data_IF_240509850852
#
_entry.id   IF_240509850852
#
_cell.length_a   1.000
_cell.length_b   1.000
_cell.length_c   1.000
_cell.angle_alpha   90.00
_cell.angle_beta   90.00
_cell.angle_gamma   90.00
#
_symmetry.space_group_name_H-M   'P 1'
#
loop_
_entity.id
_entity.type
_entity.pdbx_description
1 polymer ?
#
# COMPACT_ATOMS: atom_id res chain seq x y z
N UNK A 1 3.72 2.59 13.83
CA UNK A 1 4.79 2.96 13.41
C UNK A 1 5.13 4.38 12.37
N UNK A 2 5.94 5.01 12.57
CA UNK A 2 5.80 6.35 11.45
C UNK A 2 7.38 6.33 11.01
N UNK A 3 7.16 5.83 9.69
CA UNK A 3 8.77 6.54 8.68
C UNK A 3 8.29 7.72 8.14
N UNK A 4 9.06 8.83 8.14
CA UNK A 4 9.04 10.10 7.77
C UNK A 4 10.58 10.55 6.99
N UNK A 5 9.73 10.53 4.81
CA UNK A 5 10.24 10.91 4.14
C UNK A 5 11.69 10.37 3.38
N UNK A 6 11.16 9.01 2.97
CA UNK A 6 12.08 8.52 2.25
C UNK A 6 11.71 8.81 0.69
N UNK A 7 12.58 8.91 -0.15
CA UNK A 7 12.99 9.16 -1.33
C UNK A 7 12.04 8.17 -2.13
N UNK A 8 12.48 7.08 -2.06
CA UNK A 8 11.69 5.71 -2.01
C UNK A 8 11.62 4.48 -1.57
N UNK A 9 10.19 3.46 -1.37
CA UNK A 9 10.77 2.99 -0.40
C UNK A 9 10.50 1.62 -1.02
N UNK A 10 11.56 0.55 -1.14
CA UNK A 10 11.48 -0.78 -1.36
C UNK A 10 11.01 -1.80 -0.56
N UNK A 11 10.33 -2.78 -0.68
CA UNK A 11 9.69 -3.81 0.02
C UNK A 11 9.29 -5.03 -0.47
N UNK A 12 9.98 -5.00 -1.57
CA UNK A 12 10.45 -6.47 -2.04
C UNK A 12 10.56 -7.51 -1.83
N UNK A 13 9.43 -8.52 -1.60
CA UNK A 13 9.82 -9.42 -0.57
C UNK A 13 9.59 -9.43 0.75
N UNK A 14 9.97 -8.22 1.41
CA UNK A 14 9.92 -7.34 2.50
C UNK A 14 8.51 -7.46 3.09
N UNK A 15 8.49 -7.26 4.24
CA UNK A 15 7.59 -6.86 5.25
C UNK A 15 7.39 -5.43 6.17
N UNK A 16 6.58 -4.81 6.32
CA UNK A 16 6.42 -3.79 6.83
C UNK A 16 5.26 -3.83 7.60
N UNK A 17 5.03 -4.08 8.73
CA UNK A 17 3.87 -4.51 9.61
C UNK A 17 3.82 -3.81 10.78
N UNK A 18 2.52 -2.90 11.51
CA UNK A 18 2.66 -2.47 13.06
C UNK A 18 1.62 -3.06 13.70
N UNK A 19 1.59 -3.27 14.69
CA UNK A 19 0.23 -3.58 15.33
C UNK A 19 -0.66 -2.99 15.79
N UNK A 20 -0.59 -1.67 15.19
CA UNK A 20 -1.02 -0.91 15.86
C UNK A 20 -1.37 0.15 14.60
N UNK A 21 -2.13 1.79 14.28
CA UNK A 21 -1.52 2.79 13.44
C UNK A 21 -0.60 2.37 12.91
N UNK A 22 0.00 2.68 11.59
CA UNK A 22 0.58 2.85 10.26
C UNK A 22 0.19 4.09 9.25
N UNK A 23 1.66 5.03 9.49
CA UNK A 23 1.25 5.51 8.54
C UNK A 23 2.53 5.37 8.00
N UNK A 24 3.07 5.67 6.01
CA UNK A 24 3.99 5.36 5.53
C UNK A 24 4.08 6.50 4.78
N UNK A 25 5.14 7.44 4.46
CA UNK A 25 5.20 8.52 3.98
C UNK A 25 6.61 8.54 3.11
N UNK A 26 6.68 8.78 1.71
CA UNK A 26 7.38 8.84 0.95
C UNK A 26 7.14 9.51 -0.13
N UNK A 27 7.94 10.62 -0.60
CA UNK A 27 8.16 11.67 -2.01
C UNK A 27 7.87 10.63 -3.03
N UNK A 28 8.66 9.35 -3.89
CA UNK A 28 8.68 9.16 -4.39
C UNK A 28 8.14 7.54 -4.39
N UNK A 29 8.97 6.52 -4.76
CA UNK A 29 7.71 5.14 -5.31
C UNK A 29 7.63 4.33 -3.99
N UNK A 30 6.73 3.76 -3.84
CA UNK A 30 6.69 2.13 -3.08
C UNK A 30 6.40 1.39 -3.80
N UNK A 31 7.75 0.60 -3.59
CA UNK A 31 7.69 -0.88 -4.78
C UNK A 31 7.29 -1.86 -3.08
N UNK A 32 6.50 -2.45 -3.30
CA UNK A 32 6.02 -3.58 -2.42
C UNK A 32 5.39 -5.31 -3.80
N UNK A 33 6.28 -4.76 -4.62
CA UNK A 33 6.14 -6.04 -5.51
C UNK A 33 6.51 -7.50 -4.93
N UNK A 34 6.55 -8.37 -5.92
CA UNK A 34 6.84 -10.03 -5.47
C UNK A 34 6.96 -10.30 -4.12
N UNK A 35 6.15 -10.50 -3.15
CA UNK A 35 5.50 -10.64 -2.50
C UNK A 35 5.79 -9.79 -1.29
N UNK A 36 5.90 -8.77 -1.30
CA UNK A 36 5.82 -7.68 -0.39
C UNK A 36 4.64 -7.33 0.65
N UNK A 37 4.93 -7.72 1.87
CA UNK A 37 3.69 -6.79 2.52
C UNK A 37 4.16 -5.77 3.22
N UNK A 38 2.88 -4.98 3.27
CA UNK A 38 2.99 -3.95 4.03
C UNK A 38 1.17 -3.99 4.65
N UNK A 39 1.59 -3.91 5.94
CA UNK A 39 0.33 -3.94 6.65
C UNK A 39 0.28 -3.31 8.26
N UNK A 40 -0.94 -2.91 8.32
CA UNK A 40 -1.45 -3.03 10.60
C UNK A 40 -2.35 -3.65 10.55
N UNK A 41 -2.27 -3.65 12.20
CA UNK A 41 -3.27 -4.14 12.35
C UNK A 41 -4.58 -2.95 12.93
N UNK A 42 -4.27 -1.92 12.76
CA UNK A 42 -5.39 -0.50 13.10
C UNK A 42 -5.05 -0.03 11.71
N UNK A 43 -5.46 1.69 11.64
CA UNK A 43 -5.62 2.23 10.16
C UNK A 43 -4.09 2.15 9.81
N UNK A 44 -4.76 1.88 8.86
CA UNK A 44 -3.20 1.80 7.60
C UNK A 44 -3.12 2.96 6.79
N UNK A 45 -2.16 4.33 6.17
CA UNK A 45 -2.30 5.19 5.78
C UNK A 45 -0.64 5.26 4.78
N UNK A 46 -1.22 4.93 3.55
CA UNK A 46 0.25 4.81 2.91
C UNK A 46 -0.05 6.30 1.78
N UNK A 47 0.87 6.96 1.78
CA UNK A 47 1.14 8.12 1.01
C UNK A 47 2.69 8.44 0.10
N UNK A 48 2.23 8.22 -1.18
CA UNK A 48 3.16 8.37 -1.95
C UNK A 48 3.51 9.54 -2.91
N UNK A 49 4.21 9.91 -2.79
CA UNK A 49 4.24 11.14 -3.87
C UNK A 49 4.38 10.23 -5.73
N UNK A 50 5.38 9.30 -5.52
CA UNK A 50 4.91 8.58 -6.70
C UNK A 50 4.17 7.26 -7.31
N UNK A 51 4.71 6.71 -7.45
CA UNK A 51 4.27 5.17 -8.06
C UNK A 51 3.44 4.11 -6.65
N UNK A 52 2.59 3.48 -6.63
CA UNK A 52 2.60 2.49 -5.82
C UNK A 52 2.74 1.15 -6.49
N UNK A 53 3.97 0.73 -6.70
CA UNK A 53 3.84 -0.58 -7.16
C UNK A 53 3.14 -2.12 -6.38
N UNK A 54 2.36 -2.69 -6.36
CA UNK A 54 1.86 -3.61 -5.63
C UNK A 54 1.53 -5.08 -5.88
N UNK A 55 2.15 -5.50 -7.36
CA UNK A 55 2.17 -6.31 -8.64
C UNK A 55 3.19 -7.86 -7.81
N UNK A 56 2.29 -8.88 -8.58
CA UNK A 56 3.21 -9.78 -8.40
C UNK A 56 3.17 -10.91 -6.69
N UNK A 57 1.78 -10.45 -6.39
CA UNK A 57 1.67 -11.36 -4.78
C UNK A 57 1.71 -10.14 -3.48
N UNK A 58 1.96 -9.18 -3.96
CA UNK A 58 2.11 -7.90 -3.46
C UNK A 58 0.49 -7.62 -2.90
N UNK A 59 0.84 -7.27 -1.42
CA UNK A 59 0.05 -7.40 -0.37
C UNK A 59 -0.01 -5.97 0.20
N UNK A 60 -0.80 -5.49 0.28
CA UNK A 60 -1.28 -3.93 1.41
C UNK A 60 -2.45 -4.14 2.29
N UNK A 61 -2.85 -4.33 3.08
CA UNK A 61 -3.88 -4.67 4.10
C UNK A 61 -4.01 -3.91 5.84
N UNK A 62 -5.32 -3.99 5.73
CA UNK A 62 -5.70 -3.30 7.41
C UNK A 62 -6.32 -4.36 7.51
N UNK A 63 -5.83 -4.78 8.69
CA UNK A 63 -6.52 -5.93 9.35
C UNK A 63 -8.07 -5.37 10.15
N UNK A 64 -8.25 -4.42 11.08
CA UNK A 64 -8.93 -4.60 11.77
C UNK A 64 -9.70 -3.27 12.10
N UNK A 65 -9.05 -2.05 10.89
CA UNK A 65 -9.73 -0.57 10.10
C UNK A 65 -10.10 0.26 8.94
N UNK A 66 -9.74 0.79 8.72
CA UNK A 66 -9.60 1.95 7.62
C UNK A 66 -8.33 1.34 6.80
N UNK A 67 -7.94 1.25 5.37
CA UNK A 67 -7.17 1.70 4.74
C UNK A 67 -7.20 3.11 3.74
N UNK A 68 -6.10 3.84 3.49
CA UNK A 68 -6.06 4.84 2.93
C UNK A 68 -4.94 4.68 2.07
N UNK A 69 -4.94 4.69 0.78
CA UNK A 69 -3.38 4.96 -0.01
C UNK A 69 -4.06 6.13 -1.03
N UNK A 70 -3.34 7.07 -0.94
CA UNK A 70 -2.92 7.94 -1.57
C UNK A 70 -1.49 7.91 -2.40
N UNK A 71 -1.72 8.05 -4.14
CA UNK A 71 -0.44 7.59 -4.79
C UNK A 71 -0.96 8.63 -6.14
N UNK A 72 0.65 8.45 -6.71
CA UNK A 72 0.46 9.62 -8.21
C UNK A 72 -0.17 8.27 -9.32
N UNK A 73 0.41 7.45 -8.91
CA UNK A 73 -0.24 6.47 -9.73
C UNK A 73 -0.55 4.69 -9.28
N UNK A 74 -0.89 3.67 -9.22
CA UNK A 74 -1.25 2.57 -8.93
C UNK A 74 -1.80 1.45 -9.49
N UNK A 75 -0.28 0.24 -9.11
CA UNK A 75 -0.07 -0.70 -10.15
C UNK A 75 -0.51 -2.00 -9.12
N UNK A 76 -1.20 -3.03 -9.08
CA UNK A 76 -2.17 -3.82 -8.53
C UNK A 76 -2.54 -5.51 -9.25
N UNK A 77 -1.51 -5.18 -10.06
CA UNK A 77 -1.53 -6.52 -10.92
C UNK A 77 -0.85 -7.97 -10.18
N UNK A 78 -1.95 -8.74 -9.93
CA UNK A 78 -1.77 -10.23 -9.58
C UNK A 78 -1.33 -9.80 -8.21
N UNK A 79 -1.70 -8.26 -7.38
CA UNK A 79 -2.10 -7.72 -6.36
C UNK A 79 -2.85 -7.92 -5.62
N UNK A 80 -3.33 -7.61 -4.30
CA UNK A 80 -3.75 -7.50 -3.41
C UNK A 80 -3.82 -5.95 -2.50
N UNK A 81 -5.37 -4.78 -2.46
CA UNK A 81 -5.32 -4.03 -1.82
C UNK A 81 -6.57 -4.30 -0.71
N UNK A 82 -5.97 -4.67 0.43
CA UNK A 82 -7.10 -4.66 1.03
C UNK A 82 -7.73 -3.76 2.55
N UNK A 83 -8.79 -3.90 2.89
CA UNK A 83 -8.98 -3.55 4.55
C UNK A 83 -10.14 -4.11 4.88
N UNK A 84 -10.50 -4.39 6.35
CA UNK A 84 -11.56 -4.48 7.24
C UNK A 84 -12.63 -3.45 7.18
N UNK A 85 -12.16 -2.42 7.23
CA UNK A 85 -12.59 -1.16 7.85
C UNK A 85 -13.05 -0.54 6.03
N UNK A 86 -13.36 0.62 6.05
CA UNK A 86 -13.23 1.53 4.72
C UNK A 86 -12.05 1.57 3.77
N UNK A 87 -11.99 1.27 2.83
CA UNK A 87 -10.91 1.22 2.10
C UNK A 87 -11.08 2.38 0.98
N UNK A 88 -10.19 3.42 0.89
CA UNK A 88 -10.10 4.45 0.20
C UNK A 88 -8.81 4.68 -0.71
N UNK A 89 -8.57 4.41 -2.19
CA UNK A 89 -7.90 4.39 -3.11
C UNK A 89 -7.94 5.80 -3.74
N UNK A 90 -6.91 6.68 -3.73
CA UNK A 90 -7.06 7.94 -3.89
C UNK A 90 -6.05 7.97 -5.01
N UNK A 91 -5.60 8.34 -6.04
CA UNK A 91 -4.94 8.04 -7.09
C UNK A 91 -4.95 9.13 -8.04
N UNK A 92 -4.18 9.81 -8.14
CA UNK A 92 -4.21 10.74 -9.52
C UNK A 92 -4.29 10.65 -10.69
N UNK A 93 -3.64 9.56 -11.17
CA UNK A 93 -3.60 9.09 -12.65
C UNK A 93 -4.34 7.72 -13.32
N UNK A 94 -3.32 7.07 -13.00
CA UNK A 94 -4.12 5.61 -13.47
C UNK A 94 -4.36 4.18 -12.34
N UNK A 95 -4.85 3.36 -12.35
CA UNK A 95 -5.06 2.51 -11.34
C UNK A 95 -4.80 1.22 -12.58
N UNK A 96 -4.24 0.45 -12.64
CA UNK A 96 -3.53 -1.13 -13.14
C UNK A 96 -4.24 -2.11 -12.11
N UNK A 97 -5.16 -2.37 -12.44
CA UNK A 97 -5.65 -3.78 -11.06
C UNK A 97 -5.83 -5.12 -12.32
N UNK A 98 -5.11 -5.44 -13.34
CA UNK A 98 -5.43 -6.19 -14.24
C UNK A 98 -5.28 -7.83 -13.15
N UNK A 99 -5.97 -8.68 -12.96
CA UNK A 99 -5.89 -9.85 -12.41
C UNK A 99 -5.80 -9.77 -10.63
N UNK A 100 -5.71 -8.45 -10.21
CA UNK A 100 -5.80 -7.86 -8.97
C UNK A 100 -7.00 -7.49 -8.14
N UNK A 101 -6.78 -7.55 -6.83
CA UNK A 101 -7.96 -7.20 -5.77
C UNK A 101 -7.84 -5.60 -5.42
N UNK A 102 -9.26 -4.95 -4.86
CA UNK A 102 -8.91 -4.17 -4.63
C UNK A 102 -10.20 -3.86 -3.64
N UNK A 103 -10.52 -4.58 -2.29
CA UNK A 103 -11.57 -4.82 -1.33
C UNK A 103 -11.61 -4.14 -0.14
N UNK A 104 -12.60 -3.96 0.27
CA UNK A 104 -13.45 -3.49 1.46
C UNK A 104 -13.91 -4.34 2.25
#
# INVERSE_FOLDING_TARGET
MLLRRSAAINNQAGQLISQSLMTLNTSGQLDNRNRGTVAANNTLKVVAGGSVLNDADGLIYSQNADAHLNAASLSNVRGAVQSVGALVVDVADTVDNQNGRIIA
#
